data_IF_156126455001
#
_entry.id   IF_156126455001
#
_cell.length_a   1.000
_cell.length_b   1.000
_cell.length_c   1.000
_cell.angle_alpha   90.00
_cell.angle_beta   90.00
_cell.angle_gamma   90.00
#
_symmetry.space_group_name_H-M   'P 1'
#
loop_
_entity.id
_entity.type
_entity.pdbx_description
1 polymer ?
#
# COMPACT_ATOMS: atom_id res chain seq x y z
N UNK A 1 -3.55 -18.99 -15.04
CA UNK A 1 -3.72 -17.61 -13.73
C UNK A 1 -2.71 -18.89 -12.75
N UNK A 2 -3.59 -19.68 -12.01
CA UNK A 2 -3.18 -20.06 -10.59
C UNK A 2 -1.52 -21.09 -10.99
N UNK A 3 -1.58 -21.81 -12.21
CA UNK A 3 -0.14 -22.34 -12.89
C UNK A 3 1.25 -21.66 -13.12
N UNK A 4 1.10 -20.24 -13.41
CA UNK A 4 1.53 -19.12 -13.77
C UNK A 4 1.84 -18.36 -12.69
N UNK A 5 1.36 -18.12 -11.04
CA UNK A 5 1.53 -17.61 -10.36
C UNK A 5 2.58 -18.54 -9.51
N UNK A 6 3.19 -20.41 -9.85
CA UNK A 6 3.40 -20.90 -8.98
C UNK A 6 4.95 -20.83 -9.90
N UNK A 7 5.33 -20.78 -10.90
CA UNK A 7 6.17 -20.25 -11.61
C UNK A 7 6.61 -18.96 -11.50
N UNK A 8 5.94 -18.00 -11.17
CA UNK A 8 6.36 -16.41 -10.63
C UNK A 8 7.05 -16.19 -9.33
N UNK A 9 6.04 -17.64 -8.42
CA UNK A 9 6.93 -17.54 -7.09
C UNK A 9 8.04 -18.91 -7.40
N UNK A 10 8.28 -19.57 -8.18
CA UNK A 10 9.85 -20.34 -8.74
C UNK A 10 10.76 -19.38 -8.70
N UNK A 11 10.49 -18.07 -9.40
CA UNK A 11 11.29 -17.19 -9.85
C UNK A 11 11.78 -16.37 -8.65
N UNK A 12 11.62 -16.68 -7.39
CA UNK A 12 11.61 -15.89 -6.30
C UNK A 12 10.66 -14.05 -6.18
N UNK A 13 9.73 -14.21 -7.30
CA UNK A 13 8.93 -13.17 -6.93
C UNK A 13 7.30 -13.77 -5.97
N UNK A 14 7.24 -12.76 -4.74
CA UNK A 14 6.23 -13.05 -3.85
C UNK A 14 4.98 -12.92 -4.22
N UNK A 15 3.79 -14.02 -4.28
CA UNK A 15 2.67 -13.67 -4.82
C UNK A 15 1.50 -13.56 -3.63
N UNK A 16 1.14 -12.83 -3.38
CA UNK A 16 0.18 -12.15 -2.20
C UNK A 16 -1.47 -12.37 -3.11
N UNK A 17 -2.33 -12.50 -2.22
CA UNK A 17 -3.83 -12.49 -2.09
C UNK A 17 -4.33 -10.61 -1.92
N UNK A 18 -4.85 -10.26 -2.60
CA UNK A 18 -5.56 -8.85 -1.85
C UNK A 18 -6.92 -8.99 -1.32
N UNK A 19 -7.16 -8.88 -0.12
CA UNK A 19 -8.58 -8.81 0.28
C UNK A 19 -9.57 -7.92 0.65
N UNK A 20 -10.68 -7.52 -0.01
CA UNK A 20 -12.19 -6.66 -0.16
C UNK A 20 -11.49 -5.40 -0.82
N UNK A 21 -11.11 -3.93 -0.66
CA UNK A 21 -11.04 -3.39 -1.66
C UNK A 21 -12.53 -2.41 -2.00
N UNK A 22 -12.76 -1.77 -2.88
CA UNK A 22 -14.01 -1.34 -2.95
C UNK A 22 -14.86 -1.83 -2.69
N UNK A 23 -15.28 -3.04 -2.97
CA UNK A 23 -16.45 -3.98 -2.79
C UNK A 23 -16.38 -4.34 -1.06
N UNK A 24 -17.52 -3.53 -1.06
CA UNK A 24 -17.97 -3.99 1.11
C UNK A 24 -18.19 -4.74 1.16
N UNK A 25 -18.00 -5.05 2.42
CA UNK A 25 -18.71 -6.59 3.73
C UNK A 25 -17.54 -7.11 3.52
N UNK A 26 -16.37 -7.76 2.94
CA UNK A 26 -15.42 -8.57 3.98
C UNK A 26 -15.18 -8.21 5.21
N UNK A 27 -14.45 -7.29 5.49
CA UNK A 27 -14.14 -6.60 6.80
C UNK A 27 -15.23 -6.48 7.98
N UNK A 28 -16.50 -6.40 7.54
CA UNK A 28 -17.92 -6.18 8.37
C UNK A 28 -18.26 -7.55 8.64
N UNK A 29 -17.47 -8.49 7.43
CA UNK A 29 -17.68 -9.46 8.25
C UNK A 29 -16.80 -10.05 9.50
N UNK A 30 -15.76 -10.29 8.97
CA UNK A 30 -14.61 -10.44 9.88
C UNK A 30 -14.37 -9.18 11.12
N UNK A 31 -15.36 -8.25 11.17
CA UNK A 31 -15.61 -7.42 12.34
C UNK A 31 -16.40 -7.66 13.84
N UNK A 32 -17.43 -9.09 13.15
CA UNK A 32 -18.12 -9.67 14.16
C UNK A 32 -17.78 -10.60 15.34
N UNK A 33 -18.33 -11.19 16.30
CA UNK A 33 -17.83 -12.11 17.15
C UNK A 33 -17.25 -13.32 16.78
N UNK A 34 -16.86 -14.01 17.65
CA UNK A 34 -15.51 -14.99 16.90
C UNK A 34 -16.42 -16.54 16.47
N UNK A 35 -17.98 -16.21 16.76
CA UNK A 35 -18.31 -17.31 16.28
C UNK A 35 -18.56 -17.03 14.41
N UNK A 36 -19.18 -15.22 14.35
CA UNK A 36 -19.38 -15.21 12.74
C UNK A 36 -18.07 -14.97 12.44
N UNK A 37 -16.65 -14.44 12.91
CA UNK A 37 -15.27 -14.48 12.57
C UNK A 37 -15.10 -15.82 11.72
N UNK A 38 -14.95 -17.05 12.87
CA UNK A 38 -14.93 -17.84 12.17
C UNK A 38 -15.45 -18.75 10.62
N UNK A 39 -16.29 -18.20 10.83
CA UNK A 39 -17.60 -18.93 9.57
C UNK A 39 -16.60 -17.99 8.14
N UNK A 40 -16.44 -16.90 8.48
CA UNK A 40 -15.84 -16.33 7.13
C UNK A 40 -13.87 -16.22 6.78
N UNK A 41 -13.47 -16.79 8.39
CA UNK A 41 -12.31 -16.82 8.22
C UNK A 41 -11.81 -17.99 7.63
N UNK A 42 -12.86 -19.48 8.08
CA UNK A 42 -12.19 -20.31 8.08
C UNK A 42 -11.80 -20.46 6.84
N UNK A 43 -12.91 -20.59 5.44
CA UNK A 43 -12.80 -20.17 4.16
C UNK A 43 -11.55 -19.42 3.32
N UNK A 44 -11.34 -18.42 3.69
CA UNK A 44 -10.12 -17.72 3.69
C UNK A 44 -8.96 -18.14 3.62
N UNK A 45 -8.95 -18.73 4.83
CA UNK A 45 -7.45 -19.46 5.23
C UNK A 45 -7.36 -20.24 4.58
N UNK A 46 -8.17 -21.02 3.92
CA UNK A 46 -8.25 -22.60 3.34
C UNK A 46 -7.58 -22.23 1.80
N UNK A 47 -8.48 -20.82 1.57
CA UNK A 47 -7.82 -20.60 0.18
C UNK A 47 -6.62 -20.48 -0.06
N UNK A 48 -6.00 -19.54 0.94
CA UNK A 48 -4.85 -19.28 0.75
C UNK A 48 -3.78 -20.24 0.93
N UNK A 49 -4.09 -20.98 1.79
CA UNK A 49 -3.32 -22.63 1.93
C UNK A 49 -2.98 -23.46 1.50
N UNK A 50 -4.46 -23.25 -0.04
CA UNK A 50 -4.34 -24.23 -1.23
C UNK A 50 -3.95 -23.59 -2.49
N UNK A 51 -3.87 -22.52 -2.07
CA UNK A 51 -3.25 -21.77 -3.07
C UNK A 51 -1.73 -21.24 -2.96
N UNK A 52 -1.09 -21.80 -2.00
CA UNK A 52 0.09 -20.88 -1.50
C UNK A 52 0.40 -19.76 -1.56
N UNK A 53 0.02 -18.93 -1.04
CA UNK A 53 -0.32 -17.32 -1.21
C UNK A 53 1.13 -17.52 -0.13
N UNK A 54 2.47 -16.14 -0.41
CA UNK A 54 3.35 -15.96 0.15
C UNK A 54 2.88 -15.10 1.50
N UNK A 55 1.28 -14.13 1.04
CA UNK A 55 1.10 -13.46 1.67
C UNK A 55 -0.42 -12.89 1.31
N UNK A 56 -1.19 -11.84 2.25
CA UNK A 56 -2.04 -11.28 2.45
C UNK A 56 -2.25 -9.34 2.61
N UNK A 57 -2.67 -9.10 1.64
CA UNK A 57 -2.74 -7.35 1.39
C UNK A 57 -4.15 -7.24 1.69
N UNK A 58 -4.52 -6.31 3.43
CA UNK A 58 -5.82 -6.27 3.81
C UNK A 58 -6.11 -4.61 3.11
N UNK A 59 -6.79 -4.54 2.21
CA UNK A 59 -7.13 -3.89 1.79
C UNK A 59 -8.45 -2.96 1.94
N UNK A 60 -8.62 -2.19 3.00
CA UNK A 60 -9.53 -2.35 4.21
C UNK A 60 -10.81 -0.49 3.59
N UNK A 61 -11.08 -0.72 3.32
CA UNK A 61 -11.91 0.59 2.63
C UNK A 61 -13.55 0.11 3.19
N UNK A 62 -13.89 -0.09 4.09
CA UNK A 62 -14.73 -0.29 4.93
C UNK A 62 -14.53 0.00 6.11
N UNK A 63 -15.23 0.66 7.43
CA UNK A 63 -15.27 0.86 8.88
C UNK A 63 -15.14 -0.81 9.36
N UNK A 64 -13.97 -0.55 9.66
CA UNK A 64 -13.39 -1.62 10.49
C UNK A 64 -13.08 -1.62 12.21
N UNK A 65 -13.30 -2.04 12.99
CA UNK A 65 -12.62 -1.84 14.25
C UNK A 65 -11.67 -2.27 14.35
N UNK A 66 -10.89 -1.64 15.51
CA UNK A 66 -8.92 -1.37 15.55
C UNK A 66 -8.87 -2.92 16.21
N UNK A 67 -9.95 -3.47 17.08
CA UNK A 67 -9.98 -4.79 17.70
C UNK A 67 -9.68 -6.04 16.33
N UNK A 68 -10.56 -5.56 15.81
CA UNK A 68 -11.34 -7.03 14.60
C UNK A 68 -10.12 -7.24 13.47
N UNK A 69 -9.21 -6.02 12.96
CA UNK A 69 -8.16 -5.92 12.50
C UNK A 69 -6.75 -6.56 13.31
N UNK A 70 -6.82 -6.12 14.25
CA UNK A 70 -5.58 -6.99 15.11
C UNK A 70 -5.76 -7.88 15.05
N UNK A 71 -7.12 -8.86 15.55
CA UNK A 71 -7.72 -10.09 15.63
C UNK A 71 -7.05 -10.53 14.27
N UNK A 72 -7.63 -10.35 13.01
CA UNK A 72 -7.63 -10.73 11.72
C UNK A 72 -5.89 -10.84 11.92
N UNK A 73 -5.15 -9.75 11.94
CA UNK A 73 -4.07 -9.70 11.69
C UNK A 73 -2.45 -10.97 12.73
N UNK A 74 -3.13 -11.21 14.05
CA UNK A 74 -3.15 -12.25 14.75
C UNK A 74 -2.92 -13.59 14.37
N UNK A 75 -4.15 -13.81 14.01
CA UNK A 75 -4.77 -15.25 13.61
C UNK A 75 -4.01 -15.33 11.82
N UNK A 76 -3.71 -14.58 10.66
CA UNK A 76 -3.10 -14.55 10.11
C UNK A 76 -1.80 -14.98 9.76
N UNK A 77 -1.37 -14.38 11.36
CA UNK A 77 0.52 -14.66 11.38
C UNK A 77 0.49 -16.37 12.67
N UNK A 78 -0.42 -16.61 13.51
CA UNK A 78 -0.75 -17.70 13.98
C UNK A 78 -0.54 -18.67 13.50
N UNK A 79 -1.82 -18.82 11.85
CA UNK A 79 -1.75 -20.04 11.31
C UNK A 79 -1.31 -20.25 9.83
N UNK A 80 -0.10 -19.09 9.68
CA UNK A 80 0.96 -19.33 8.62
C UNK A 80 2.60 -18.84 8.85
N UNK A 81 2.42 -18.51 10.30
CA UNK A 81 4.30 -18.22 10.38
C UNK A 81 4.32 -16.87 10.63
N UNK A 82 5.48 -16.35 11.10
CA UNK A 82 6.29 -14.96 11.09
C UNK A 82 6.73 -14.80 9.46
N UNK A 83 6.70 -15.33 9.13
CA UNK A 83 7.35 -14.83 7.36
C UNK A 83 6.09 -14.92 6.52
N UNK A 84 4.86 -14.89 6.68
CA UNK A 84 3.80 -14.84 6.08
C UNK A 84 3.63 -13.29 5.57
N UNK A 85 3.44 -13.18 4.71
CA UNK A 85 3.81 -11.65 4.37
C UNK A 85 2.48 -10.66 4.57
N UNK A 86 2.38 -9.93 5.11
CA UNK A 86 0.81 -8.72 5.83
C UNK A 86 1.02 -7.44 5.65
N UNK A 87 0.29 -7.21 4.71
CA UNK A 87 0.05 -5.35 4.16
C UNK A 87 -1.21 -4.89 4.15
N UNK A 88 -1.09 -4.19 4.40
CA UNK A 88 -2.33 -3.42 4.34
C UNK A 88 -2.34 -2.15 3.28
N UNK A 89 -3.32 -1.34 2.19
CA UNK A 89 -3.38 -0.22 1.30
C UNK A 89 -4.16 0.99 2.64
N UNK A 90 -3.49 1.79 3.04
CA UNK A 90 -4.20 3.03 3.34
C UNK A 90 -4.37 3.69 1.98
N UNK A 91 -5.13 4.78 2.26
CA UNK A 91 -5.09 5.88 1.16
C UNK A 91 -4.34 6.98 2.25
N UNK A 92 -3.29 7.62 1.62
CA UNK A 92 -2.41 8.47 2.28
C UNK A 92 -2.95 9.23 3.27
N UNK A 93 -4.07 10.17 2.60
CA UNK A 93 -4.48 11.09 3.84
C UNK A 93 -4.46 10.18 5.25
N UNK A 94 -4.96 8.83 5.21
CA UNK A 94 -5.12 8.15 6.74
C UNK A 94 -3.91 7.79 7.08
N UNK A 95 -2.38 8.43 6.85
CA UNK A 95 -1.28 8.12 7.33
C UNK A 95 -0.57 9.56 7.92
N UNK A 96 -1.48 10.28 7.25
CA UNK A 96 -0.73 12.67 7.70
C UNK A 96 -1.93 12.60 9.04
N UNK A 97 -3.14 12.53 8.95
CA UNK A 97 -4.07 13.01 9.27
C UNK A 97 -4.85 12.31 10.04
N UNK A 98 -5.57 12.31 11.14
CA UNK A 98 -6.22 11.98 12.39
C UNK A 98 -7.21 12.30 12.30
N UNK A 99 -7.84 12.90 11.08
CA UNK A 99 -9.48 13.41 11.17
C UNK A 99 -10.30 11.93 10.32
N UNK A 100 -11.28 11.40 10.48
CA UNK A 100 -11.80 9.88 10.27
C UNK A 100 -12.60 9.97 8.77
N UNK A 101 -12.56 11.16 8.14
CA UNK A 101 -12.94 10.87 6.90
C UNK A 101 -11.92 11.46 6.06
N UNK A 102 -10.45 11.29 6.54
CA UNK A 102 -9.37 11.04 6.13
C UNK A 102 -8.98 9.69 5.58
N UNK A 103 -9.70 8.46 5.88
CA UNK A 103 -9.69 7.48 6.16
C UNK A 103 -11.01 6.42 5.85
N UNK A 104 -10.66 5.88 5.03
CA UNK A 104 -11.84 4.71 4.47
C UNK A 104 -11.47 3.84 5.65
N UNK A 105 -10.74 2.84 5.93
CA UNK A 105 -10.64 1.60 6.91
C UNK A 105 -11.27 1.78 8.74
N UNK A 106 -12.15 3.15 9.04
CA UNK A 106 -12.37 3.07 10.59
C UNK A 106 -11.30 3.41 11.31
N UNK A 107 -10.31 2.15 11.55
CA UNK A 107 -9.22 2.59 12.29
C UNK A 107 -8.33 3.60 12.16
N UNK A 108 -7.92 3.38 13.66
CA UNK A 108 -6.38 4.62 13.20
C UNK A 108 -5.34 3.93 12.80
N UNK A 109 -5.11 3.78 11.64
CA UNK A 109 -3.37 3.20 10.78
C UNK A 109 -2.18 3.35 12.00
N UNK A 110 -1.81 4.81 12.84
CA UNK A 110 -0.79 5.06 13.51
C UNK A 110 -1.21 4.29 15.44
N UNK A 111 -2.22 4.00 15.43
CA UNK A 111 -2.37 3.24 16.94
C UNK A 111 -2.56 1.74 16.19
N UNK A 112 -3.00 1.10 14.86
CA UNK A 112 -2.45 -0.29 14.24
C UNK A 112 -0.98 -0.50 14.35
N UNK A 113 -0.19 0.91 13.50
CA UNK A 113 1.53 0.03 13.40
C UNK A 113 2.14 -0.02 14.99
N UNK A 114 1.44 0.97 16.28
CA UNK A 114 1.98 0.84 17.53
C UNK A 114 1.81 -0.22 18.02
N UNK A 115 0.62 -1.20 18.18
CA UNK A 115 0.39 -2.21 17.96
C UNK A 115 0.77 -3.38 17.29
N UNK A 116 0.70 -3.59 16.51
CA UNK A 116 0.91 -4.91 15.37
C UNK A 116 2.10 -4.27 14.04
N UNK A 117 2.77 -3.30 14.64
CA UNK A 117 3.76 -2.51 13.23
C UNK A 117 5.04 -3.79 12.89
N UNK A 118 5.26 -4.98 14.09
CA UNK A 118 6.18 -5.68 13.89
C UNK A 118 5.45 -7.21 12.97
N UNK A 119 4.11 -6.91 13.20
CA UNK A 119 3.98 -8.07 12.25
C UNK A 119 2.97 -7.86 10.87
N UNK A 120 3.16 -6.67 10.62
CA UNK A 120 2.78 -5.77 9.41
C UNK A 120 4.45 -5.43 8.02
N UNK A 121 4.54 -6.06 7.21
CA UNK A 121 5.46 -5.87 6.30
C UNK A 121 5.70 -4.54 5.75
N UNK A 122 4.56 -3.78 5.28
CA UNK A 122 4.26 -2.51 4.81
C UNK A 122 3.24 -2.08 4.15
N UNK A 123 3.30 -0.96 4.00
CA UNK A 123 1.54 0.03 3.67
C UNK A 123 1.78 -0.13 2.17
N UNK A 124 0.62 -0.31 1.46
CA UNK A 124 0.64 -0.29 0.00
C UNK A 124 0.20 1.07 -0.40
N UNK A 125 0.66 2.43 0.22
CA UNK A 125 -0.25 3.54 0.46
C UNK A 125 -0.40 4.05 -0.63
N UNK A 126 -2.43 4.43 -1.06
CA UNK A 126 -2.43 5.36 -2.07
C UNK A 126 -2.77 6.94 -2.50
N UNK A 127 -1.70 7.09 -2.97
CA UNK A 127 -1.30 8.42 -3.73
C UNK A 127 -1.99 9.09 -4.30
N UNK A 128 -3.50 8.55 -4.69
CA UNK A 128 -4.24 8.58 -6.13
C UNK A 128 -5.67 8.88 -5.39
N UNK A 129 -6.75 9.02 -6.06
CA UNK A 129 -8.56 9.09 -5.88
C UNK A 129 -8.76 10.28 -4.88
N UNK A 130 -7.99 11.36 -5.10
CA UNK A 130 -8.18 12.43 -3.99
C UNK A 130 -7.61 12.88 -2.77
N UNK A 131 -6.98 11.11 -2.39
CA UNK A 131 -6.24 10.71 -1.15
C UNK A 131 -4.64 11.41 -0.75
N UNK A 132 -4.49 11.78 -1.89
CA UNK A 132 -2.75 11.83 -2.11
C UNK A 132 -2.37 12.53 -3.16
N UNK A 133 -1.43 12.91 -3.53
CA UNK A 133 -0.48 13.42 -4.72
C UNK A 133 1.17 13.34 -5.06
N UNK A 134 0.78 12.65 -5.84
CA UNK A 134 2.33 11.67 -6.44
C UNK A 134 3.13 12.83 -7.38
N UNK A 135 2.27 14.11 -8.09
CA UNK A 135 3.62 15.02 -8.30
C UNK A 135 4.24 15.92 -7.62
N UNK A 136 4.22 15.91 -6.37
CA UNK A 136 5.41 16.42 -5.79
C UNK A 136 5.54 15.20 -4.30
N UNK A 137 6.72 15.59 -3.42
CA UNK A 137 7.04 14.74 -2.50
C UNK A 137 7.06 14.94 -1.22
N UNK A 138 5.78 16.29 -1.07
CA UNK A 138 5.18 16.90 0.14
C UNK A 138 4.80 15.99 0.90
N UNK A 139 3.75 15.12 0.53
CA UNK A 139 3.09 14.47 1.27
C UNK A 139 3.72 12.79 1.94
N UNK A 140 4.74 12.21 1.29
CA UNK A 140 5.03 11.51 1.63
C UNK A 140 6.33 11.74 2.61
N UNK A 141 6.61 13.27 2.36
CA UNK A 141 7.61 13.89 3.18
C UNK A 141 6.90 14.45 4.68
N UNK A 142 5.40 14.42 4.59
CA UNK A 142 4.84 14.53 5.94
C UNK A 142 4.13 13.48 6.67
N UNK A 143 4.39 12.20 5.81
CA UNK A 143 4.61 10.42 6.45
C UNK A 143 5.56 10.21 7.33
N UNK A 144 6.76 10.67 6.51
CA UNK A 144 8.31 10.69 7.50
C UNK A 144 8.22 11.64 8.43
N UNK A 145 7.86 13.01 8.11
CA UNK A 145 7.83 13.80 10.27
C UNK A 145 6.99 13.11 11.26
N UNK A 146 5.68 12.57 10.72
CA UNK A 146 4.93 11.58 11.46
C UNK A 146 5.74 10.45 12.06
N UNK A 147 7.26 10.04 11.66
CA UNK A 147 7.31 9.71 12.30
C UNK A 147 7.25 7.89 11.96
N UNK A 148 6.60 7.80 10.42
CA UNK A 148 6.43 6.50 10.00
C UNK A 148 7.98 6.15 9.59
N UNK A 149 8.48 4.73 9.23
CA UNK A 149 9.64 4.31 8.78
C UNK A 149 9.59 4.34 7.30
N UNK A 150 10.12 4.95 6.64
CA UNK A 150 10.34 5.22 5.17
C UNK A 150 10.34 3.20 4.39
N UNK A 151 11.13 2.34 4.58
CA UNK A 151 10.92 0.97 4.58
C UNK A 151 9.41 0.49 4.52
N UNK A 152 8.70 1.13 5.13
CA UNK A 152 7.40 0.56 5.68
C UNK A 152 6.33 0.97 4.51
N UNK A 153 6.20 2.37 3.84
CA UNK A 153 5.64 2.91 3.36
C UNK A 153 5.75 3.25 1.40
N UNK A 154 5.04 1.81 1.10
CA UNK A 154 5.48 1.80 -0.16
C UNK A 154 4.44 3.20 -1.15
N UNK A 155 4.96 3.93 -2.12
CA UNK A 155 3.81 4.78 -3.12
C UNK A 155 3.47 3.83 -3.82
N UNK A 156 1.80 4.16 -4.01
CA UNK A 156 1.04 3.44 -4.96
C UNK A 156 0.48 4.65 -5.29
N UNK A 157 0.52 4.13 -6.64
CA UNK A 157 -0.15 5.04 -8.03
C UNK A 157 -1.08 4.07 -8.56
N UNK A 158 -2.33 4.92 -9.09
CA UNK A 158 -2.91 4.48 -10.90
C UNK A 158 -2.03 4.26 -11.58
N UNK A 159 -1.92 3.21 -12.27
CA UNK A 159 -0.77 3.04 -13.78
C UNK A 159 -1.48 3.98 -14.95
N UNK A 160 -3.09 3.68 -15.17
CA UNK A 160 -3.30 4.66 -16.22
C UNK A 160 -4.92 5.44 -15.62
N UNK A 161 -4.91 6.62 -16.30
CA UNK A 161 -5.70 7.80 -16.01
C UNK A 161 -7.83 7.06 -15.83
N UNK A 162 -7.44 5.73 -16.63
CA UNK A 162 -8.84 5.40 -16.72
C UNK A 162 -9.09 4.40 -15.46
N UNK A 163 -8.25 4.16 -14.26
CA UNK A 163 -8.11 2.98 -13.03
C UNK A 163 -8.48 4.07 -11.87
N UNK A 164 -8.47 5.63 -12.33
CA UNK A 164 -8.94 6.63 -11.31
C UNK A 164 -8.12 8.14 -11.38
N UNK A 165 -8.65 8.92 -10.65
CA UNK A 165 -7.86 9.93 -10.47
C UNK A 165 -6.78 10.01 -9.64
N UNK A 166 -5.69 11.37 -9.97
CA UNK A 166 -4.57 11.66 -9.91
C UNK A 166 -3.47 10.33 -10.30
N UNK A 167 -3.62 10.60 -11.66
CA UNK A 167 -2.57 9.56 -12.38
C UNK A 167 -1.50 10.95 -12.92
N UNK A 168 -0.57 10.26 -12.55
CA UNK A 168 1.13 11.50 -12.70
C UNK A 168 1.83 11.43 -13.92
N UNK A 169 1.97 12.01 -14.68
CA UNK A 169 3.05 11.76 -15.81
C UNK A 169 4.55 11.42 -15.70
N UNK A 170 5.22 10.33 -16.46
CA UNK A 170 6.00 9.58 -16.11
C UNK A 170 7.12 10.64 -15.93
N UNK A 171 7.51 11.89 -16.47
CA UNK A 171 8.36 12.64 -16.61
C UNK A 171 8.43 13.36 -15.15
N UNK A 172 7.11 13.65 -14.45
CA UNK A 172 6.68 14.56 -13.55
C UNK A 172 7.33 13.10 -12.03
N UNK A 173 6.83 11.97 -12.21
CA UNK A 173 6.88 11.14 -11.49
C UNK A 173 8.53 10.25 -11.45
N UNK A 174 8.96 10.77 -12.45
CA UNK A 174 10.66 10.02 -12.03
C UNK A 174 11.38 10.98 -10.98
N UNK A 175 11.27 12.45 -11.43
CA UNK A 175 11.56 13.39 -10.95
C UNK A 175 11.47 13.13 -9.35
N UNK A 176 10.16 13.34 -8.77
CA UNK A 176 9.29 12.72 -7.80
C UNK A 176 10.37 11.24 -6.60
N UNK A 177 10.35 10.34 -7.91
CA UNK A 177 10.63 8.99 -6.96
C UNK A 177 12.37 9.00 -7.04
N UNK A 178 12.78 9.86 -7.48
CA UNK A 178 14.40 9.99 -7.58
C UNK A 178 14.98 10.65 -6.12
N UNK A 179 14.31 11.89 -6.26
CA UNK A 179 13.92 12.70 -4.94
C UNK A 179 13.62 11.80 -3.68
N UNK A 180 12.89 11.27 -3.92
CA UNK A 180 12.27 10.38 -2.32
C UNK A 180 13.52 9.47 -2.04
N UNK A 181 14.12 8.68 -2.94
CA UNK A 181 14.58 7.49 -2.73
C UNK A 181 16.48 8.03 -2.09
N UNK A 182 16.74 9.69 -3.07
CA UNK A 182 17.89 9.80 -2.39
C UNK A 182 17.64 10.66 -1.20
N UNK A 183 16.04 11.63 -0.55
CA UNK A 183 16.08 11.39 0.95
C UNK A 183 15.99 10.65 1.72
N UNK A 184 15.73 8.94 1.37
CA UNK A 184 15.05 8.40 2.17
C UNK A 184 16.00 7.27 1.90
N UNK A 185 16.61 7.04 2.08
CA UNK A 185 17.44 5.46 1.85
C UNK A 185 16.81 3.78 1.75
N UNK A 186 16.26 4.02 3.40
CA UNK A 186 15.13 2.84 2.82
C UNK A 186 13.74 3.07 2.49
N UNK A 187 14.04 3.80 1.17
CA UNK A 187 12.80 4.40 0.38
C UNK A 187 12.07 2.77 0.38
N UNK A 188 10.61 2.43 0.82
CA UNK A 188 9.55 0.87 0.62
C UNK A 188 9.03 0.58 -0.76
N UNK A 189 9.42 1.75 -2.02
CA UNK A 189 9.21 1.40 -3.29
C UNK A 189 8.23 1.73 -3.68
N UNK A 190 7.26 1.01 -4.97
CA UNK A 190 6.42 1.20 -5.13
C UNK A 190 5.65 0.43 -5.81
N UNK A 191 4.23 0.42 -5.58
CA UNK A 191 2.26 -0.43 -6.24
C UNK A 191 2.03 0.38 -7.07
N UNK A 192 1.51 -0.27 -8.44
CA UNK A 192 0.60 0.34 -9.28
C UNK A 192 -0.56 -0.89 -9.85
N UNK A 193 -1.68 0.59 -9.42
CA UNK A 193 -2.85 -0.12 -9.12
C UNK A 193 -3.55 0.23 -11.17
N UNK A 194 -4.05 -0.41 -12.17
CA UNK A 194 -3.21 -2.02 -11.69
C UNK A 194 -2.48 -2.15 -13.06
N UNK A 195 -2.16 -3.56 -13.01
CA UNK A 195 -1.57 -4.48 -14.39
C UNK A 195 -1.84 -3.79 -15.55
N UNK A 196 -2.91 -4.56 -15.97
CA UNK A 196 -3.81 -5.27 -16.99
C UNK A 196 -3.84 -3.95 -18.40
N UNK A 197 -3.52 -2.83 -17.72
CA UNK A 197 -3.85 -1.72 -18.92
C UNK A 197 -2.82 -0.43 -18.54
N UNK A 198 -1.57 -1.03 -17.95
CA UNK A 198 -0.79 -0.14 -17.31
C UNK A 198 0.36 0.75 -18.86
N UNK A 199 0.00 2.16 -18.59
CA UNK A 199 0.83 2.90 -19.48
C UNK A 199 2.03 2.74 -19.46
N UNK A 200 3.56 3.11 -20.66
CA UNK A 200 2.94 3.03 -21.39
C UNK A 200 2.08 2.43 -23.06
N UNK A 201 2.61 1.00 -22.23
CA UNK A 201 2.09 0.03 -23.35
C UNK A 201 0.69 0.07 -23.61
N UNK A 202 -0.15 -0.09 -22.36
CA UNK A 202 -1.16 -0.17 -22.36
C UNK A 202 -1.67 -2.07 -22.55
N UNK A 203 -2.68 -2.01 -22.71
CA UNK A 203 -2.87 -3.37 -23.49
C UNK A 203 -2.35 -4.51 -23.99
N UNK A 204 -1.60 -3.90 -24.71
CA UNK A 204 -0.74 -4.80 -25.70
C UNK A 204 0.97 -4.99 -24.95
N UNK A 205 1.04 -3.88 -24.00
CA UNK A 205 2.40 -4.38 -23.52
C UNK A 205 2.83 -3.33 -22.03
N UNK A 206 1.77 -3.84 -21.18
CA UNK A 206 1.10 -3.77 -19.82
C UNK A 206 2.63 -3.73 -18.97
N UNK A 207 4.03 -5.27 -18.99
CA UNK A 207 4.79 -5.01 -18.69
C UNK A 207 5.67 -3.56 -19.12
N UNK A 208 5.46 -2.53 -19.61
CA UNK A 208 6.21 -1.40 -19.72
C UNK A 208 6.14 -0.70 -19.02
N UNK A 209 5.21 -0.26 -18.00
CA UNK A 209 5.02 0.49 -16.70
C UNK A 209 6.46 -0.34 -15.99
N UNK A 210 6.04 -1.62 -15.51
CA UNK A 210 6.79 -2.58 -14.67
C UNK A 210 8.18 -2.13 -14.90
N UNK A 211 9.12 -2.46 -16.44
CA UNK A 211 10.39 -1.87 -17.08
C UNK A 211 10.83 -0.42 -16.85
N UNK A 212 9.71 0.42 -17.22
CA UNK A 212 9.94 2.02 -16.43
C UNK A 212 10.77 2.00 -14.92
N UNK A 213 9.62 1.38 -13.99
CA UNK A 213 9.63 1.26 -12.57
C UNK A 213 11.65 0.86 -12.64
N UNK A 214 11.34 0.00 -12.66
CA UNK A 214 12.23 -0.48 -12.79
C UNK A 214 13.87 0.21 -13.07
N UNK A 215 13.82 0.51 -14.20
CA UNK A 215 14.99 1.42 -14.81
C UNK A 215 14.73 3.07 -13.66
N UNK A 216 14.06 3.38 -12.93
CA UNK A 216 14.31 4.24 -12.07
C UNK A 216 14.90 3.85 -10.78
N UNK A 217 14.29 3.05 -10.28
CA UNK A 217 14.70 2.10 -8.80
C UNK A 217 16.06 1.67 -8.64
N UNK A 218 16.42 1.10 -9.96
CA UNK A 218 17.59 0.58 -9.94
C UNK A 218 19.12 1.75 -10.05
N UNK A 219 18.52 3.29 -10.21
CA UNK A 219 19.64 3.69 -10.85
C UNK A 219 20.24 4.56 -9.72
N UNK A 220 20.52 4.16 -8.55
CA UNK A 220 20.81 4.42 -7.60
C UNK A 220 21.60 3.38 -6.51
N UNK A 221 22.49 3.27 -5.80
CA UNK A 221 23.53 2.50 -4.95
C UNK A 221 22.35 1.84 -3.66
N UNK A 222 22.15 0.90 -4.02
CA UNK A 222 21.44 0.64 -2.10
C UNK A 222 22.22 0.74 -1.27
N UNK A 223 21.91 1.67 -0.30
CA UNK A 223 22.80 1.66 1.22
C UNK A 223 23.24 0.45 1.91
N UNK A 224 24.33 0.21 1.11
CA UNK A 224 24.76 -0.87 2.35
C UNK A 224 24.71 -0.70 3.75
N UNK A 225 23.85 -1.50 3.52
CA UNK A 225 23.45 -1.79 5.31
C UNK A 225 24.67 -2.38 6.53
N UNK A 226 25.53 -1.59 6.71
CA UNK A 226 26.85 -1.85 7.80
C UNK A 226 26.25 -1.40 9.10
N UNK A 227 25.70 -2.16 9.70
CA UNK A 227 25.40 -1.63 11.40
C UNK A 227 26.83 -1.67 11.77
N UNK A 228 27.65 -1.18 12.29
CA UNK A 228 28.38 -0.55 13.04
C UNK A 228 28.36 0.52 14.27
N UNK A 229 27.87 0.45 15.62
CA UNK A 229 27.75 0.80 16.10
C UNK A 229 29.29 1.79 16.55
N UNK A 230 29.12 2.97 16.67
CA UNK A 230 29.76 4.09 17.36
C UNK A 230 29.24 5.37 17.49
N UNK A 231 29.13 5.28 18.80
CA UNK A 231 28.10 7.31 19.67
C UNK A 231 29.01 8.16 19.26
N UNK A 232 28.27 9.32 19.02
CA UNK A 232 29.22 10.62 19.03
C UNK A 232 28.32 11.45 18.93
N UNK A 233 28.05 12.15 20.24
CA UNK A 233 27.24 13.20 20.55
C UNK A 233 27.81 14.36 19.87
N UNK A 234 26.64 15.02 19.56
CA UNK A 234 27.49 16.84 18.88
C UNK A 234 26.08 17.69 18.71
N UNK A 235 25.49 18.69 19.91
CA UNK A 235 25.05 20.17 19.60
C UNK A 235 23.96 20.97 18.52
N UNK A 236 22.98 20.59 18.82
CA UNK A 236 21.73 21.58 18.54
C UNK A 236 22.23 23.17 18.30
N UNK A 237 21.95 23.54 16.74
CA UNK A 237 21.57 24.56 16.52
C UNK A 237 20.16 25.19 15.89
N UNK A 238 19.45 26.19 16.57
CA UNK A 238 18.31 26.44 16.18
C UNK A 238 17.79 27.05 14.71
N UNK A 239 17.04 26.87 14.43
CA UNK A 239 16.71 27.46 13.24
C UNK A 239 14.98 27.82 12.96
N UNK A 240 14.78 29.07 12.41
CA UNK A 240 13.91 29.55 13.06
C UNK A 240 12.35 28.58 11.76
N UNK A 241 11.47 29.07 12.46
CA UNK A 241 10.27 28.58 10.98
C UNK A 241 9.65 29.35 10.01
N UNK A 242 9.78 28.73 9.58
CA UNK A 242 9.27 29.48 7.58
C UNK A 242 7.70 28.77 7.15
N UNK A 243 6.62 29.14 7.73
CA UNK A 243 5.38 28.89 7.18
C UNK A 243 4.43 29.77 7.79
N UNK A 244 3.93 30.70 6.82
CA UNK A 244 2.68 31.27 6.75
C UNK A 244 2.05 31.45 5.86
N UNK A 245 0.95 30.26 5.88
CA UNK A 245 -0.22 30.00 5.37
C UNK A 245 -1.23 28.72 5.45
N UNK A 246 -1.85 28.23 6.33
CA UNK A 246 -2.68 27.24 6.43
C UNK A 246 -3.16 26.58 5.12
N UNK A 247 -2.85 25.01 5.19
CA UNK A 247 -3.38 24.64 4.02
C UNK A 247 -4.34 23.92 3.83
N UNK A 248 -5.12 24.00 4.85
CA UNK A 248 -6.49 23.70 4.93
C UNK A 248 -7.95 24.54 3.61
N UNK A 249 -7.04 25.35 3.15
CA UNK A 249 -8.22 26.09 2.30
C UNK A 249 -8.01 25.37 0.77
N UNK A 250 -7.08 24.33 0.29
CA UNK A 250 -7.84 24.14 -0.69
C UNK A 250 -8.22 22.71 -0.47
N UNK A 251 -9.00 22.15 0.56
CA UNK A 251 -9.74 21.15 0.30
C UNK A 251 -11.20 21.41 0.82
N UNK A 252 -11.71 21.80 -0.43
CA UNK A 252 -13.24 21.32 -0.91
C UNK A 252 -14.16 20.45 -1.23
N UNK A 253 -14.79 19.50 -0.94
CA UNK A 253 -15.77 19.01 -1.74
C UNK A 253 -15.65 17.39 -1.41
N UNK A 254 -17.05 16.56 -1.37
CA UNK A 254 -16.62 15.00 -0.54
C UNK A 254 -15.87 14.89 -1.98
N UNK A 255 -15.73 13.69 -1.90
CA UNK A 255 -14.75 13.02 -2.94
C UNK A 255 -15.89 12.23 -4.45
N UNK A 256 -15.70 12.10 -5.31
CA UNK A 256 -16.84 10.98 -5.48
C UNK A 256 -15.96 9.59 -5.38
N UNK A 257 -17.41 8.95 -5.40
CA UNK A 257 -16.73 7.09 -5.47
C UNK A 257 -16.73 6.71 -7.42
N UNK A 258 -15.55 6.07 -6.89
CA UNK A 258 -15.16 5.06 -8.34
C UNK A 258 -16.74 4.58 -9.02
N UNK A 259 -17.37 4.67 -10.16
CA UNK A 259 -18.02 3.91 -10.71
C UNK A 259 -17.71 2.45 -10.64
N UNK A 260 -19.17 1.62 -10.81
CA UNK A 260 -19.17 0.17 -10.93
C UNK A 260 -18.07 -0.68 -11.67
N UNK A 261 -16.82 -1.45 -11.72
CA UNK A 261 -16.12 -1.98 -12.22
C UNK A 261 -16.31 -3.55 -12.75
N UNK A 262 -16.22 -3.76 -13.86
CA UNK A 262 -16.47 -4.57 -14.85
C UNK A 262 -15.85 -6.16 -14.91
N UNK A 263 -15.49 -6.76 -14.57
CA UNK A 263 -14.40 -8.27 -14.36
C UNK A 263 -14.35 -9.08 -16.03
N UNK A 264 -13.85 -8.79 -16.87
CA UNK A 264 -13.11 -9.33 -17.76
C UNK A 264 -12.30 -10.88 -17.27
N UNK A 265 -13.35 -11.77 -17.21
CA UNK A 265 -12.73 -13.15 -17.16
C UNK A 265 -12.50 -13.47 -18.25
N UNK A 266 -11.73 -14.21 -19.40
CA UNK A 266 -11.46 -15.23 -20.14
C UNK A 266 -11.85 -16.04 -19.96
N UNK A 267 -13.06 -16.53 -20.42
CA UNK A 267 -14.11 -17.77 -20.41
C UNK A 267 -13.20 -18.84 -21.00
N UNK A 268 -13.01 -19.64 -20.28
CA UNK A 268 -13.03 -21.35 -20.62
C UNK A 268 -13.80 -21.86 -21.85
N UNK A 269 -13.73 -21.90 -23.22
CA UNK A 269 -14.86 -22.59 -24.05
C UNK A 269 -14.62 -23.77 -23.70
N UNK A 270 -15.70 -24.37 -23.16
CA UNK A 270 -16.11 -25.75 -23.23
C UNK A 270 -16.57 -26.37 -24.57
N UNK A 271 -15.62 -27.67 -24.55
CA UNK A 271 -16.30 -28.61 -26.04
C UNK A 271 -16.39 -29.61 -25.05
#
# INVERSE_FOLDING_TARGET
MWAELRILQASGIKVMGMLGGAAKGSFTRLDKDDAIFEIYYIPLRNLIRERGLDGLDLDVEEEMSLAGIIRLIDRLKADFGSGFIITLAPVAAALISERPEHNLSGFNYEALEVMKGSSIAWYNTQFYCGWGDMSKTAGYDMMMMRGWPAHKVVVGMVTNPGNGNGWVPFEILREVLLNLKLRYPTFGGVMGWEYFNSLPGDRERPWEWAAWMTKILDKLPAAAHSITSASTSAVVEKQKPLVSSNVDDDLTGDAPLPSEFEYHSEGVVED
#
